data_IF_031412799918
#
_entry.id   IF_031412799918
#
_cell.length_a   1.000
_cell.length_b   1.000
_cell.length_c   1.000
_cell.angle_alpha   90.00
_cell.angle_beta   90.00
_cell.angle_gamma   90.00
#
_symmetry.space_group_name_H-M   'P 1'
#
loop_
_entity.id
_entity.type
_entity.pdbx_description
1 polymer ?
#
# COMPACT_ATOMS: atom_id res chain seq x y z
N UNK A 1 -34.10 10.85 16.46
CA UNK A 1 -33.05 10.68 14.82
C UNK A 1 -32.68 8.96 15.00
N UNK A 2 -33.45 7.98 14.70
CA UNK A 2 -32.67 6.70 15.04
C UNK A 2 -30.95 6.63 14.25
N UNK A 3 -30.05 6.31 15.01
CA UNK A 3 -28.82 6.29 13.41
C UNK A 3 -28.68 4.91 13.40
N UNK A 4 -28.63 4.13 12.72
CA UNK A 4 -28.34 3.02 11.95
C UNK A 4 -26.68 2.70 11.89
N UNK A 5 -26.53 1.81 13.05
CA UNK A 5 -25.07 1.61 13.28
C UNK A 5 -24.78 0.55 12.14
N UNK A 6 -23.77 0.61 11.34
CA UNK A 6 -22.75 -0.33 10.46
C UNK A 6 -21.71 -1.10 11.41
N UNK A 7 -21.93 -2.33 10.66
CA UNK A 7 -20.58 -2.96 11.41
C UNK A 7 -19.58 -3.66 10.74
N UNK A 8 -18.15 -3.65 10.56
CA UNK A 8 -17.28 -4.37 9.77
C UNK A 8 -16.63 -5.36 10.77
N UNK A 9 -16.66 -5.98 10.64
CA UNK A 9 -15.97 -7.51 11.25
C UNK A 9 -14.36 -7.63 10.24
N UNK A 10 -13.36 -7.82 11.20
CA UNK A 10 -11.75 -8.40 10.02
C UNK A 10 -11.07 -9.19 11.17
N UNK A 11 -9.96 -9.82 10.59
CA UNK A 11 -8.84 -9.93 11.42
C UNK A 11 -8.03 -9.59 11.21
N UNK A 12 -6.63 -10.10 11.99
CA UNK A 12 -5.36 -10.60 11.24
C UNK A 12 -4.46 -11.13 11.88
N UNK A 13 -3.37 -11.35 10.81
CA UNK A 13 -2.25 -12.77 11.56
C UNK A 13 -1.14 -12.19 12.14
N UNK A 14 -0.30 -12.87 12.86
CA UNK A 14 0.40 -12.64 13.56
C UNK A 14 1.15 -11.94 12.41
N UNK A 15 2.12 -10.83 12.76
CA UNK A 15 3.41 -10.10 11.65
C UNK A 15 4.36 -10.36 12.11
N UNK A 16 4.94 -11.45 12.78
CA UNK A 16 6.32 -11.73 13.16
C UNK A 16 6.69 -12.76 12.13
N UNK A 17 6.00 -13.62 11.80
CA UNK A 17 6.61 -14.69 10.47
C UNK A 17 6.96 -13.67 9.37
N UNK A 18 6.62 -12.59 8.98
CA UNK A 18 6.90 -11.91 8.00
C UNK A 18 8.54 -11.16 8.10
N UNK A 19 7.96 -10.17 9.41
CA UNK A 19 9.61 -9.87 10.05
C UNK A 19 10.28 -10.22 10.05
N UNK A 20 10.58 -11.83 10.72
CA UNK A 20 11.32 -13.00 10.40
C UNK A 20 11.98 -13.50 8.86
N UNK A 21 11.11 -13.37 8.30
CA UNK A 21 11.66 -13.63 7.19
C UNK A 21 12.56 -12.97 6.26
N UNK A 22 12.97 -11.48 6.88
CA UNK A 22 13.55 -10.29 6.53
C UNK A 22 15.09 -10.87 6.67
N UNK A 23 15.70 -11.75 8.11
CA UNK A 23 16.29 -12.37 8.27
C UNK A 23 17.27 -13.30 7.59
N UNK A 24 16.40 -13.69 6.59
CA UNK A 24 16.89 -14.89 5.41
C UNK A 24 16.24 -15.06 4.19
N UNK A 25 15.64 -13.85 3.80
CA UNK A 25 14.96 -13.33 2.18
C UNK A 25 15.17 -12.10 1.92
N UNK A 26 15.02 -12.33 0.77
CA UNK A 26 15.25 -10.44 -0.23
C UNK A 26 13.81 -10.40 0.06
N UNK A 27 13.79 -8.94 -0.50
CA UNK A 27 12.25 -8.11 -0.46
C UNK A 27 11.55 -8.88 -1.28
N UNK A 28 11.93 -9.00 -2.76
CA UNK A 28 11.10 -9.49 -3.89
C UNK A 28 10.09 -10.58 -3.14
N UNK A 29 11.17 -11.64 -2.56
CA UNK A 29 10.73 -12.94 -2.23
C UNK A 29 9.95 -13.18 -0.77
N UNK A 30 9.83 -11.79 -0.35
CA UNK A 30 8.92 -12.14 0.59
C UNK A 30 7.44 -11.48 0.47
N UNK A 31 8.01 -10.37 -0.73
CA UNK A 31 6.43 -9.86 -1.07
C UNK A 31 5.64 -10.59 -2.03
N UNK A 32 6.56 -11.79 -2.68
CA UNK A 32 5.90 -12.77 -3.20
C UNK A 32 5.10 -13.79 -2.16
N UNK A 33 5.77 -14.25 -1.45
CA UNK A 33 5.64 -15.35 -0.56
C UNK A 33 3.81 -14.69 0.32
N UNK A 34 4.24 -13.21 0.58
CA UNK A 34 2.49 -12.15 0.96
C UNK A 34 1.69 -12.61 -0.24
N UNK A 35 1.67 -12.83 -1.47
CA UNK A 35 0.82 -13.00 -2.64
C UNK A 35 0.56 -14.44 -2.60
N UNK A 36 1.02 -14.95 -2.29
CA UNK A 36 1.16 -16.37 -2.31
C UNK A 36 0.36 -16.69 -1.36
N UNK A 37 0.10 -15.99 0.17
CA UNK A 37 -0.68 -16.69 0.95
C UNK A 37 0.43 -17.22 1.86
N UNK A 38 1.82 -17.50 1.55
CA UNK A 38 2.93 -18.79 2.40
C UNK A 38 3.12 -17.47 3.40
N UNK A 39 3.27 -15.88 3.65
CA UNK A 39 3.58 -15.35 4.50
C UNK A 39 2.48 -14.28 4.83
N UNK A 40 1.71 -14.37 5.84
CA UNK A 40 0.63 -13.20 6.55
C UNK A 40 0.92 -12.05 5.87
N UNK A 41 -0.45 -11.36 5.51
CA UNK A 41 -0.52 -10.45 4.85
C UNK A 41 -0.15 -8.97 6.46
N UNK A 42 0.45 -8.06 6.51
CA UNK A 42 0.56 -7.03 7.61
C UNK A 42 -0.95 -6.48 8.21
N UNK A 43 -1.01 -6.14 8.94
CA UNK A 43 -2.11 -6.04 9.83
C UNK A 43 -2.38 -4.91 9.38
N UNK A 44 -2.24 -3.72 8.94
CA UNK A 44 -2.09 -2.13 8.38
C UNK A 44 -3.12 -2.59 6.96
N UNK A 45 -2.28 -3.19 6.42
CA UNK A 45 -2.85 -4.06 4.55
C UNK A 45 -4.29 -4.40 5.37
N UNK A 46 -4.44 -5.74 6.25
CA UNK A 46 -5.88 -6.12 6.44
C UNK A 46 -6.78 -5.26 6.72
N UNK A 47 -6.24 -4.03 7.52
CA UNK A 47 -7.31 -3.13 8.09
C UNK A 47 -8.27 -1.92 7.15
N UNK A 48 -7.04 -1.70 6.49
CA UNK A 48 -7.83 -0.87 5.47
C UNK A 48 -8.18 -1.86 3.95
N UNK A 49 -8.16 -3.26 4.45
CA UNK A 49 -8.66 -3.93 2.96
C UNK A 49 -7.98 -3.86 1.45
N UNK A 50 -6.80 -3.53 1.81
CA UNK A 50 -6.01 -3.85 0.39
C UNK A 50 -5.69 -4.90 0.01
N UNK A 51 -5.72 -5.21 -1.46
CA UNK A 51 -5.00 -6.23 -1.89
C UNK A 51 -3.89 -6.51 -2.78
N UNK A 52 -2.66 -7.01 -2.23
CA UNK A 52 -1.72 -6.89 -3.19
C UNK A 52 -2.19 -7.33 -4.65
N UNK A 53 -1.64 -7.35 -5.94
CA UNK A 53 -2.01 -7.80 -6.97
C UNK A 53 -0.71 -8.33 -7.16
N UNK A 54 0.79 -7.26 -7.57
CA UNK A 54 1.38 -8.05 -8.39
C UNK A 54 3.08 -7.28 -7.74
N UNK A 55 3.93 -7.77 -7.60
CA UNK A 55 5.47 -7.45 -6.99
C UNK A 55 6.25 -7.92 -8.13
N UNK A 56 7.20 -6.57 -8.66
CA UNK A 56 8.64 -6.89 -9.25
C UNK A 56 9.35 -6.23 -8.50
N UNK A 57 10.60 -6.55 -9.32
CA UNK A 57 11.57 -5.46 -8.86
C UNK A 57 11.64 -3.41 -9.64
N UNK A 58 11.67 -3.18 -8.12
CA UNK A 58 11.22 -1.55 -8.45
C UNK A 58 9.34 -1.51 -8.29
N UNK A 59 8.70 -2.32 -8.37
CA UNK A 59 7.27 -1.83 -8.86
C UNK A 59 6.50 -2.72 -8.09
N UNK A 60 5.32 -2.09 -7.52
CA UNK A 60 4.24 -2.72 -6.28
C UNK A 60 2.88 -2.41 -7.02
N UNK A 61 1.44 -3.04 -6.93
CA UNK A 61 0.49 -2.90 -7.34
C UNK A 61 -0.65 -3.35 -6.25
N UNK A 62 -1.48 -2.59 -5.95
CA UNK A 62 -2.41 -2.66 -5.07
C UNK A 62 -4.03 -2.54 -5.24
N UNK A 63 -4.61 -3.17 -5.27
CA UNK A 63 -6.39 -2.62 -5.19
C UNK A 63 -7.07 -2.64 -3.66
N UNK A 64 -8.01 -1.55 -3.97
CA UNK A 64 -8.78 -1.40 -3.01
C UNK A 64 -10.34 -1.69 -3.14
N UNK A 65 -11.05 -2.75 -2.92
CA UNK A 65 -12.49 -2.42 -2.86
C UNK A 65 -13.08 -1.46 -1.93
N UNK A 66 -13.83 -0.46 -2.51
CA UNK A 66 -14.16 0.85 -1.63
C UNK A 66 -15.65 0.32 -1.46
N UNK A 67 -15.44 0.16 0.03
CA UNK A 67 -16.45 0.15 0.88
C UNK A 67 -17.15 1.65 1.88
N UNK A 68 -18.64 1.39 2.38
CA UNK A 68 -18.86 2.60 2.85
C UNK A 68 -18.12 3.08 4.53
N UNK A 69 -17.23 2.25 5.00
CA UNK A 69 -15.97 2.28 6.31
C UNK A 69 -14.97 3.34 5.48
N UNK A 70 -14.80 3.49 4.14
CA UNK A 70 -13.66 3.73 3.89
C UNK A 70 -14.16 5.69 3.31
N UNK A 71 -15.10 6.18 3.87
CA UNK A 71 -15.91 7.44 3.33
C UNK A 71 -15.58 8.69 4.20
N UNK A 72 -15.63 9.36 3.72
CA UNK A 72 -15.20 10.86 5.11
C UNK A 72 -16.92 11.50 4.85
N UNK A 73 -16.83 12.32 5.55
CA UNK A 73 -18.22 13.28 5.44
C UNK A 73 -18.95 12.96 4.21
N UNK A 74 -18.34 13.44 3.38
CA UNK A 74 -18.70 13.99 2.22
C UNK A 74 -19.04 12.93 1.26
N UNK A 75 -18.86 11.45 1.58
CA UNK A 75 -19.50 10.56 1.32
C UNK A 75 -18.97 9.95 -0.24
N UNK A 76 -16.84 10.25 0.10
CA UNK A 76 -15.79 10.08 -0.73
C UNK A 76 -14.87 9.59 -0.11
N UNK A 77 -14.45 8.61 -0.47
CA UNK A 77 -12.89 7.97 -0.03
C UNK A 77 -12.13 8.99 0.70
N UNK A 78 -12.29 8.62 2.04
CA UNK A 78 -11.27 9.68 3.38
C UNK A 78 -9.91 9.31 2.25
N UNK A 79 -9.42 11.08 2.30
CA UNK A 79 -7.29 11.03 1.68
C UNK A 79 -6.79 10.27 2.38
N UNK A 80 -7.21 10.14 3.84
CA UNK A 80 -5.99 9.41 5.26
C UNK A 80 -5.68 7.50 4.14
N UNK A 81 -7.03 6.96 3.28
CA UNK A 81 -7.03 5.88 2.95
C UNK A 81 -6.38 5.74 1.61
N UNK A 82 -6.21 6.62 0.58
CA UNK A 82 -5.70 6.94 -0.14
C UNK A 82 -4.01 7.04 0.00
N UNK A 83 -4.04 7.98 0.80
CA UNK A 83 -2.43 8.56 1.80
C UNK A 83 -1.92 7.20 1.64
N UNK A 84 -2.85 6.26 2.41
CA UNK A 84 -2.12 4.95 3.43
C UNK A 84 -1.62 3.66 2.05
N UNK A 85 -2.77 3.68 0.70
CA UNK A 85 -2.68 3.12 -0.46
C UNK A 85 -1.50 3.27 -0.86
N UNK A 86 -1.13 4.76 -1.20
CA UNK A 86 0.01 5.24 -2.04
C UNK A 86 1.22 4.99 -1.30
N UNK A 87 1.47 5.06 -0.40
CA UNK A 87 2.66 4.96 1.12
C UNK A 87 2.96 3.21 1.35
N UNK A 88 2.01 2.24 0.78
CA UNK A 88 2.04 1.06 1.18
C UNK A 88 2.28 0.37 -0.37
N UNK A 89 1.90 1.06 -1.85
CA UNK A 89 2.45 0.49 -2.80
C UNK A 89 3.84 1.21 -2.99
N UNK A 90 4.43 2.17 -2.98
CA UNK A 90 5.13 2.67 -2.97
C UNK A 90 6.92 2.18 -1.36
N UNK A 91 6.36 1.95 -0.84
CA UNK A 91 7.22 0.78 0.29
C UNK A 91 7.17 -0.15 -0.06
N UNK A 92 6.40 -0.95 -0.93
CA UNK A 92 6.53 -2.28 -1.50
C UNK A 92 7.56 -2.22 -2.61
N UNK A 93 6.82 -1.05 -3.57
CA UNK A 93 8.25 -1.12 -4.46
C UNK A 93 9.47 -1.24 -4.05
N UNK A 94 9.45 -0.25 -3.28
CA UNK A 94 11.31 0.05 -2.90
C UNK A 94 11.59 -1.67 -1.97
N UNK A 95 10.75 -1.84 -1.14
CA UNK A 95 10.94 -2.77 -0.89
C UNK A 95 11.53 -4.25 -1.55
N UNK A 96 10.84 -4.43 -2.67
CA UNK A 96 11.34 -5.25 -3.51
C UNK A 96 12.52 -5.17 -4.44
N UNK A 97 13.20 -4.43 -4.12
CA UNK A 97 14.69 -3.71 -4.49
C UNK A 97 15.80 -4.55 -3.19
N UNK A 98 15.36 -4.08 -2.06
CA UNK A 98 16.15 -4.36 -0.89
C UNK A 98 16.77 -6.27 -0.69
N UNK A 99 18.02 -5.54 -0.32
CA UNK A 99 18.72 -7.38 -0.19
C UNK A 99 18.03 -7.71 1.04
N UNK A 100 18.59 -9.06 1.74
CA UNK A 100 18.43 -9.43 2.93
C UNK A 100 19.04 -8.60 3.85
N UNK A 101 18.61 -8.89 5.37
CA UNK A 101 18.47 -7.88 6.40
C UNK A 101 18.32 -6.31 5.87
N UNK A 102 18.21 -5.56 4.76
CA UNK A 102 17.97 -4.41 4.59
C UNK A 102 16.48 -3.80 4.69
N UNK A 103 16.26 -3.34 5.86
CA UNK A 103 14.89 -2.32 6.05
C UNK A 103 14.85 -0.84 5.59
N UNK A 104 13.19 -0.07 5.40
CA UNK A 104 13.45 1.25 5.01
C UNK A 104 12.47 1.34 6.20
N UNK A 105 12.05 3.09 6.08
CA UNK A 105 11.02 3.12 6.75
C UNK A 105 10.70 5.28 5.77
N UNK A 106 9.34 5.09 5.61
CA UNK A 106 8.91 6.14 5.00
C UNK A 106 9.56 7.49 5.60
N UNK A 107 10.29 8.62 5.27
CA UNK A 107 10.56 9.38 5.43
C UNK A 107 9.67 10.67 5.06
N UNK A 108 9.45 10.41 4.12
CA UNK A 108 8.55 11.74 3.00
C UNK A 108 7.47 10.76 2.23
N UNK A 109 6.16 11.67 2.50
CA UNK A 109 5.05 11.50 1.82
C UNK A 109 4.34 12.31 1.08
N UNK A 110 4.59 12.60 -0.35
CA UNK A 110 3.11 13.79 -0.51
C UNK A 110 2.15 12.90 -1.56
N UNK A 111 0.96 13.62 -1.17
CA UNK A 111 -0.34 12.81 -2.08
C UNK A 111 -0.91 13.95 -2.44
N UNK A 112 -1.21 14.34 -4.11
CA UNK A 112 -2.31 14.95 -4.87
C UNK A 112 -3.59 14.47 -5.40
N UNK A 113 -4.53 14.84 -4.37
CA UNK A 113 -5.75 14.19 -4.62
C UNK A 113 -6.51 14.96 -5.99
N UNK A 114 -7.02 13.99 -7.24
CA UNK A 114 -7.71 14.77 -7.99
C UNK A 114 -8.70 14.73 -8.71
N UNK A 115 -9.18 13.12 -8.32
CA UNK A 115 -10.46 13.67 -8.29
C UNK A 115 -11.09 12.70 -6.97
N UNK A 116 -12.64 13.16 -6.95
CA UNK A 116 -13.17 12.00 -5.55
C UNK A 116 -13.40 10.61 -5.78
N UNK A 117 -12.84 9.69 -4.90
CA UNK A 117 -13.28 8.52 -5.21
C UNK A 117 -14.68 7.75 -4.65
N UNK A 118 -15.65 7.40 -5.18
CA UNK A 118 -16.94 7.34 -5.20
C UNK A 118 -16.95 5.58 -4.35
N UNK A 119 -17.60 4.58 -4.02
CA UNK A 119 -18.33 3.25 -3.90
C UNK A 119 -18.69 2.65 -5.54
N UNK A 120 -19.73 3.71 -5.79
CA UNK A 120 -19.88 3.27 -7.22
C UNK A 120 -18.70 3.65 -8.23
N UNK A 121 -17.88 4.00 -7.60
CA UNK A 121 -16.96 4.13 -9.35
C UNK A 121 -15.94 2.53 -9.36
N UNK A 122 -16.23 1.78 -8.59
CA UNK A 122 -15.59 0.24 -8.82
C UNK A 122 -14.50 0.57 -8.16
N UNK A 123 -13.45 -0.52 -7.91
CA UNK A 123 -12.20 -0.93 -7.19
C UNK A 123 -11.34 0.39 -7.54
N UNK A 124 -10.59 0.95 -6.68
CA UNK A 124 -9.04 1.40 -6.90
C UNK A 124 -7.90 0.82 -7.02
N UNK A 125 -7.15 0.68 -8.32
CA UNK A 125 -5.75 0.26 -8.10
C UNK A 125 -4.47 1.50 -8.34
N UNK A 126 -3.95 0.94 -7.27
CA UNK A 126 -2.64 1.51 -6.97
C UNK A 126 -1.47 0.87 -7.88
N UNK A 127 -0.70 1.90 -8.36
CA UNK A 127 0.27 1.48 -9.30
C UNK A 127 2.08 1.85 -8.51
N UNK A 128 3.08 1.72 -8.24
CA UNK A 128 4.04 2.57 -7.63
C UNK A 128 5.27 2.22 -8.13
N UNK A 129 5.95 2.85 -8.82
CA UNK A 129 7.49 2.34 -9.38
C UNK A 129 8.50 3.25 -8.36
N UNK A 130 9.97 2.65 -8.58
CA UNK A 130 10.74 3.06 -7.44
C UNK A 130 11.44 4.02 -8.95
N UNK A 131 11.69 5.20 -8.78
CA UNK A 131 12.27 6.37 -9.74
C UNK A 131 13.85 6.48 -9.91
N UNK A 132 13.97 6.32 -8.15
CA UNK A 132 15.44 6.46 -8.28
C UNK A 132 16.37 5.65 -6.85
N UNK A 133 17.14 5.37 -6.94
CA UNK A 133 17.88 3.95 -6.28
C UNK A 133 19.16 4.48 -5.79
N UNK A 134 19.21 5.08 -4.54
CA UNK A 134 20.30 4.97 -4.03
C UNK A 134 20.68 4.71 -2.74
N UNK A 135 22.00 5.00 -2.11
CA UNK A 135 22.67 4.48 -0.90
C UNK A 135 22.25 4.54 0.17
N UNK A 136 21.57 5.57 0.39
CA UNK A 136 20.90 5.53 2.21
C UNK A 136 19.73 6.18 1.86
N UNK A 137 18.75 6.47 0.72
CA UNK A 137 17.89 6.90 0.18
C UNK A 137 17.08 6.18 -1.08
N UNK A 138 15.53 6.03 -1.23
CA UNK A 138 15.07 5.06 -2.44
C UNK A 138 14.24 6.41 -2.39
N UNK A 139 13.61 7.04 -3.83
CA UNK A 139 12.77 7.75 -4.06
C UNK A 139 11.55 6.96 -4.98
N UNK A 140 10.13 7.15 -4.84
CA UNK A 140 9.57 6.09 -5.59
C UNK A 140 8.02 6.96 -5.91
N UNK A 141 7.16 7.00 -7.00
CA UNK A 141 5.71 7.78 -7.33
C UNK A 141 5.05 6.46 -7.35
N UNK A 142 3.79 7.03 -7.54
CA UNK A 142 2.54 6.31 -7.32
C UNK A 142 1.37 7.04 -7.81
N UNK A 143 0.67 6.12 -8.31
CA UNK A 143 -0.61 6.48 -8.67
C UNK A 143 -2.32 5.56 -8.70
N UNK A 144 -3.01 6.51 -8.10
CA UNK A 144 -3.98 5.67 -8.06
C UNK A 144 -5.28 5.92 -9.08
N UNK A 145 -6.15 4.89 -9.79
CA UNK A 145 -7.28 5.27 -10.93
C UNK A 145 -7.97 4.38 -10.26
N UNK A 146 -9.51 4.96 -10.63
CA UNK A 146 -10.30 3.81 -10.66
C UNK A 146 -10.99 3.06 -11.99
N UNK A 147 -12.07 2.32 -11.94
CA UNK A 147 -12.38 1.33 -12.37
C UNK A 147 -12.62 2.03 -14.72
N UNK A 148 -12.55 3.17 -14.47
CA UNK A 148 -12.56 3.60 -15.93
C UNK A 148 -11.11 4.24 -16.13
N UNK A 149 -10.19 4.12 -15.29
CA UNK A 149 -8.91 4.52 -15.49
C UNK A 149 -8.16 5.54 -15.37
N UNK A 150 -9.83 6.57 -15.17
CA UNK A 150 -9.23 8.11 -14.37
C UNK A 150 -8.64 8.09 -13.24
N UNK A 151 -7.19 8.95 -13.23
CA UNK A 151 -6.29 9.10 -12.55
C UNK A 151 -6.89 9.90 -11.17
N UNK A 152 -7.05 9.46 -10.05
CA UNK A 152 -7.80 9.69 -8.24
C UNK A 152 -7.03 10.56 -7.80
N UNK A 153 -5.16 10.17 -7.86
CA UNK A 153 -4.07 10.67 -6.54
C UNK A 153 -3.51 10.43 -7.49
N UNK A 154 -1.99 11.24 -7.23
CA UNK A 154 -0.67 11.11 -8.20
C UNK A 154 0.21 11.09 -6.12
N UNK A 155 1.24 10.55 -6.05
CA UNK A 155 2.07 10.36 -4.65
C UNK A 155 3.44 10.15 -5.00
N UNK A 156 4.28 10.71 -4.30
CA UNK A 156 5.62 10.52 -4.27
C UNK A 156 6.46 10.30 -2.24
N UNK A 157 7.41 9.60 -2.44
CA UNK A 157 7.80 9.16 -1.27
C UNK A 157 9.45 8.88 -1.35
N UNK A 158 9.87 9.38 -0.29
CA UNK A 158 11.36 9.11 -0.24
C UNK A 158 11.12 8.27 1.09
N UNK A 159 12.24 7.06 0.55
CA UNK A 159 12.01 6.07 1.69
C UNK A 159 13.57 6.25 1.99
N UNK A 160 14.23 5.93 3.31
CA UNK A 160 15.18 6.03 4.21
C UNK A 160 15.65 4.73 4.59
N UNK A 161 16.59 4.15 3.65
CA UNK A 161 17.07 2.69 3.71
C UNK A 161 17.82 2.34 5.52
N UNK A 162 17.24 1.60 5.99
CA UNK A 162 17.98 0.95 7.24
C UNK A 162 18.32 -0.38 7.20
N UNK A 163 20.32 -0.29 7.06
CA UNK A 163 20.77 -1.31 7.24
C UNK A 163 21.23 -1.79 8.83
N UNK A 164 22.07 -3.32 8.89
CA UNK A 164 21.88 -3.65 9.79
C UNK A 164 23.18 -2.72 10.76
#
# INVERSE_FOLDING_TARGET
MSIDTRQRTYGWDDPAPTALAGLDRDGLSILRAIGAGELPVPPAVRTLGLEPIAADPGRASFRLDVGEYHLNPFGIVHGGVLAAMVDTAMGCAVHSMLPVGVGYVTGELNVRFLRPALVSGGPLICTAEVDHEGRTTMVASARIVDADGRVIALAGSTCLMRRP
#
